data_IF_956819397073
#
_entry.id   IF_956819397073
#
_cell.length_a   1.000
_cell.length_b   1.000
_cell.length_c   1.000
_cell.angle_alpha   90.00
_cell.angle_beta   90.00
_cell.angle_gamma   90.00
#
_symmetry.space_group_name_H-M   'P 1'
#
loop_
_entity.id
_entity.type
_entity.pdbx_description
1 polymer ?
#
# COMPACT_ATOMS: atom_id res chain seq x y z
N UNK A 1 9.50 6.89 -24.02
CA UNK A 1 8.76 6.21 -23.42
C UNK A 1 7.62 6.59 -22.00
N UNK A 2 6.37 5.60 -22.19
CA UNK A 2 5.42 6.01 -20.89
C UNK A 2 6.11 5.59 -19.41
N UNK A 3 5.65 6.26 -18.85
CA UNK A 3 5.46 5.66 -17.28
C UNK A 3 5.03 5.22 -16.90
N UNK A 4 5.41 3.75 -16.01
CA UNK A 4 4.30 2.84 -15.75
C UNK A 4 4.37 3.12 -13.84
N UNK A 5 3.27 2.57 -13.31
CA UNK A 5 2.75 2.95 -11.91
C UNK A 5 2.96 1.70 -11.31
N UNK A 6 3.81 1.45 -10.03
CA UNK A 6 3.96 0.64 -9.28
C UNK A 6 3.30 1.06 -8.12
N UNK A 7 2.56 -0.02 -7.54
CA UNK A 7 1.91 -0.30 -5.98
C UNK A 7 3.41 -1.23 -4.85
N UNK A 8 3.75 -0.01 -4.41
CA UNK A 8 4.98 -0.53 -3.13
C UNK A 8 4.15 -0.34 -1.71
N UNK A 9 4.31 -1.49 -1.15
CA UNK A 9 4.00 -2.08 -0.02
C UNK A 9 4.81 -1.21 1.13
N UNK A 10 4.01 -0.54 1.97
CA UNK A 10 4.35 -0.15 3.00
C UNK A 10 4.51 -0.23 4.32
N UNK A 11 4.61 0.19 5.38
CA UNK A 11 4.27 -0.17 7.07
C UNK A 11 4.78 1.14 7.67
N UNK A 12 3.93 1.27 8.92
CA UNK A 12 4.37 2.87 9.39
C UNK A 12 3.13 2.04 11.05
N UNK A 13 3.83 2.75 12.06
CA UNK A 13 2.88 2.76 13.28
C UNK A 13 2.23 3.65 13.61
N UNK A 14 1.23 3.11 15.08
CA UNK A 14 0.33 3.86 15.20
C UNK A 14 0.60 4.04 16.97
N UNK A 15 1.00 5.13 17.54
CA UNK A 15 0.80 4.75 19.26
C UNK A 15 -0.13 5.53 19.61
N UNK A 16 -1.53 4.51 20.60
CA UNK A 16 -2.26 5.33 21.51
C UNK A 16 -2.09 4.67 22.54
N UNK A 17 -2.93 4.59 23.96
CA UNK A 17 -2.83 4.88 25.41
C UNK A 17 -4.05 4.00 25.36
N UNK A 18 -3.98 3.13 26.29
CA UNK A 18 -4.71 2.45 26.92
C UNK A 18 -4.70 2.43 28.52
N UNK A 19 -5.88 2.25 29.17
CA UNK A 19 -6.09 2.72 30.67
C UNK A 19 -6.21 1.23 31.38
N UNK A 20 -5.31 1.36 32.13
CA UNK A 20 -4.72 -0.49 33.14
C UNK A 20 -5.49 0.56 34.43
N UNK A 21 -6.29 -0.39 35.51
CA UNK A 21 -6.10 -0.48 36.89
C UNK A 21 -4.90 -1.62 37.21
N UNK A 22 -4.17 -1.22 38.39
CA UNK A 22 -2.93 -2.33 38.71
C UNK A 22 -2.41 -1.26 40.16
N UNK A 23 -1.88 -2.25 41.04
CA UNK A 23 -1.06 -1.70 42.50
C UNK A 23 0.32 -1.37 41.95
N UNK A 24 0.42 -1.50 40.68
CA UNK A 24 2.07 -0.59 40.77
C UNK A 24 1.94 -1.47 39.06
N UNK A 25 2.76 -0.12 38.50
CA UNK A 25 2.89 -0.32 37.34
C UNK A 25 3.49 -1.45 36.40
N UNK A 26 4.26 -2.39 36.91
CA UNK A 26 4.74 -3.91 36.64
C UNK A 26 3.49 -4.63 36.34
N UNK A 27 2.89 -4.96 37.34
CA UNK A 27 1.73 -5.66 36.84
C UNK A 27 0.39 -4.72 36.15
N UNK A 28 0.17 -3.17 36.24
CA UNK A 28 -0.04 -2.90 35.08
C UNK A 28 0.31 -3.60 32.89
N UNK A 29 1.42 -3.42 33.23
CA UNK A 29 2.54 -4.28 31.89
C UNK A 29 2.45 -5.72 31.74
N UNK A 30 2.38 -6.37 33.03
CA UNK A 30 2.04 -7.95 32.61
C UNK A 30 0.83 -8.39 32.56
N UNK A 31 -0.23 -7.65 32.86
CA UNK A 31 -1.72 -7.26 32.30
C UNK A 31 -1.91 -7.02 30.78
N UNK A 32 -1.23 -5.88 30.23
CA UNK A 32 -1.41 -6.09 29.04
C UNK A 32 -0.58 -6.86 28.45
N UNK A 33 0.71 -7.91 28.73
CA UNK A 33 1.01 -8.54 27.70
C UNK A 33 0.45 -10.08 27.81
N UNK A 34 -0.04 -10.28 29.01
CA UNK A 34 -0.71 -11.78 29.12
C UNK A 34 -1.96 -11.71 28.38
N UNK A 35 -2.74 -10.06 28.06
CA UNK A 35 -4.13 -10.66 27.31
C UNK A 35 -3.41 -10.39 25.88
N UNK A 36 -3.71 -11.92 25.26
CA UNK A 36 -3.24 -11.89 24.00
C UNK A 36 -4.50 -11.64 22.88
N UNK A 37 -5.71 -11.85 23.42
CA UNK A 37 -6.85 -11.40 22.63
C UNK A 37 -7.85 -10.60 22.95
N UNK A 38 -7.57 -9.55 23.76
CA UNK A 38 -8.54 -8.73 24.50
C UNK A 38 -8.29 -7.28 24.72
N UNK A 39 -7.27 -6.74 24.22
CA UNK A 39 -7.12 -5.05 24.31
C UNK A 39 -7.67 -4.57 22.58
N UNK A 40 -8.46 -3.79 22.48
CA UNK A 40 -9.08 -3.46 21.20
C UNK A 40 -7.87 -2.26 21.19
N UNK A 41 -7.93 -2.17 19.80
CA UNK A 41 -7.24 -1.18 19.26
C UNK A 41 -7.12 0.77 20.17
N UNK A 42 -7.03 1.13 20.65
CA UNK A 42 -6.76 2.17 21.05
C UNK A 42 -7.17 3.39 20.05
N UNK A 43 -8.54 4.11 20.82
CA UNK A 43 -8.92 5.03 19.58
C UNK A 43 -8.35 6.69 19.40
N UNK A 44 -7.24 6.99 20.31
CA UNK A 44 -6.56 7.93 20.24
C UNK A 44 -5.27 7.87 19.95
N UNK A 45 -4.91 6.87 18.87
CA UNK A 45 -3.83 6.16 18.37
C UNK A 45 -3.39 7.68 17.43
N UNK A 46 -2.20 7.92 17.26
CA UNK A 46 -1.29 8.96 16.61
C UNK A 46 -0.47 8.42 15.89
N UNK A 47 -0.04 8.58 14.30
CA UNK A 47 0.88 8.40 13.81
C UNK A 47 2.33 8.81 14.22
N UNK A 48 3.50 7.57 14.73
CA UNK A 48 4.29 7.79 14.87
C UNK A 48 5.79 8.00 13.74
N UNK A 49 5.68 9.43 13.74
CA UNK A 49 6.37 9.77 12.62
C UNK A 49 8.02 9.32 12.62
N UNK A 50 8.37 9.33 11.05
CA UNK A 50 9.27 8.75 10.90
C UNK A 50 9.51 6.72 11.09
N UNK A 51 8.29 6.00 10.93
CA UNK A 51 8.01 5.25 11.43
C UNK A 51 7.80 4.29 9.89
N UNK A 52 7.75 5.31 9.35
CA UNK A 52 7.90 4.82 7.80
C UNK A 52 8.91 3.43 7.50
N UNK A 53 8.62 2.53 6.43
CA UNK A 53 9.22 1.50 6.19
C UNK A 53 8.67 1.19 5.19
N UNK A 54 9.96 -0.21 4.40
CA UNK A 54 8.99 -0.81 3.10
C UNK A 54 8.77 -2.53 4.00
N UNK A 55 7.40 -2.74 3.85
CA UNK A 55 6.67 -4.10 4.03
C UNK A 55 7.60 -5.11 3.52
N UNK A 56 7.90 -5.02 2.20
CA UNK A 56 8.95 -6.25 1.60
C UNK A 56 9.96 -5.52 0.92
N UNK A 57 11.27 -6.50 0.34
CA UNK A 57 11.95 -5.53 -0.23
C UNK A 57 12.43 -6.11 -1.22
N UNK A 58 11.86 -7.58 -1.45
CA UNK A 58 12.45 -8.33 -2.85
C UNK A 58 11.08 -8.10 -3.80
N UNK A 59 12.20 -7.63 -4.96
CA UNK A 59 10.80 -6.93 -5.91
C UNK A 59 9.84 -8.07 -6.48
N UNK A 60 10.47 -9.22 -6.92
CA UNK A 60 9.56 -10.02 -7.28
C UNK A 60 8.76 -10.52 -6.41
N UNK A 61 8.57 -10.67 -4.89
CA UNK A 61 7.47 -11.01 -4.24
C UNK A 61 6.53 -9.77 -4.08
N UNK A 62 6.82 -8.16 -4.09
CA UNK A 62 6.48 -7.03 -4.82
C UNK A 62 5.29 -7.52 -5.96
N UNK A 63 6.38 -7.74 -7.07
CA UNK A 63 5.47 -7.66 -8.47
C UNK A 63 4.26 -8.81 -8.57
N UNK A 64 4.38 -9.77 -7.74
CA UNK A 64 3.84 -10.94 -7.67
C UNK A 64 2.32 -10.76 -6.98
N UNK A 65 2.44 -10.49 -5.43
CA UNK A 65 1.60 -9.87 -4.80
C UNK A 65 0.44 -8.70 -4.58
N UNK A 66 1.27 -7.34 -5.59
CA UNK A 66 1.14 -6.15 -5.60
C UNK A 66 0.56 -5.56 -6.76
N UNK A 67 1.06 -6.29 -7.84
CA UNK A 67 1.33 -5.18 -9.26
C UNK A 67 1.01 -6.36 -10.54
N UNK A 68 0.32 -7.35 -9.82
CA UNK A 68 -0.69 -8.42 -10.49
C UNK A 68 0.84 -9.16 -11.89
N UNK A 69 1.74 -9.38 -11.05
CA UNK A 69 3.09 -9.67 -12.20
C UNK A 69 3.46 -8.90 -13.19
N UNK A 70 2.97 -7.79 -13.08
CA UNK A 70 3.05 -6.13 -14.37
C UNK A 70 4.85 -6.97 -14.84
N UNK A 71 4.93 -6.91 -16.20
CA UNK A 71 6.21 -7.19 -16.67
C UNK A 71 6.67 -5.50 -16.70
N UNK A 72 8.15 -5.61 -16.75
CA UNK A 72 8.99 -4.67 -16.20
C UNK A 72 9.47 -3.69 -18.30
N UNK A 73 9.11 -4.65 -19.32
CA UNK A 73 9.26 -4.29 -20.73
C UNK A 73 8.65 -2.48 -20.91
N UNK A 74 9.21 -1.56 -21.27
CA UNK A 74 8.71 -0.41 -21.91
C UNK A 74 7.32 -0.61 -22.56
N UNK A 75 5.84 -0.16 -22.00
CA UNK A 75 5.15 -0.16 -23.21
C UNK A 75 5.70 0.34 -24.16
N UNK A 76 5.45 -0.50 -25.64
CA UNK A 76 5.17 -0.03 -26.84
C UNK A 76 3.86 0.55 -27.14
N UNK A 77 4.80 2.44 -27.83
CA UNK A 77 3.43 3.69 -28.16
C UNK A 77 2.70 2.66 -29.12
N UNK A 78 1.39 2.12 -28.64
CA UNK A 78 0.58 2.13 -29.87
C UNK A 78 0.82 3.07 -30.94
N UNK A 79 0.84 2.93 -32.55
CA UNK A 79 1.06 3.56 -33.12
C UNK A 79 -0.66 3.43 -33.84
N UNK A 80 -1.46 4.60 -33.62
CA UNK A 80 -2.87 4.23 -34.44
C UNK A 80 -2.74 4.75 -35.52
N UNK A 81 -2.54 3.56 -36.48
CA UNK A 81 -2.73 3.74 -38.06
C UNK A 81 -3.96 4.55 -38.65
N UNK A 82 -4.02 6.19 -38.57
CA UNK A 82 -5.04 6.60 -38.78
C UNK A 82 -5.06 6.36 -40.30
N UNK A 83 -6.01 5.37 -40.94
CA UNK A 83 -6.66 5.39 -41.77
C UNK A 83 -7.24 6.91 -41.76
N UNK A 84 -6.81 7.59 -42.93
CA UNK A 84 -7.51 8.78 -43.09
C UNK A 84 -8.54 8.20 -44.68
N UNK A 85 -9.59 8.84 -44.11
CA UNK A 85 -10.62 9.36 -44.97
C UNK A 85 -10.79 9.00 -46.82
N UNK A 86 -11.19 8.30 -47.46
CA UNK A 86 -11.93 8.72 -48.44
C UNK A 86 -13.77 8.15 -48.18
N UNK A 87 -14.64 9.31 -48.20
CA UNK A 87 -15.88 9.67 -48.48
C UNK A 87 -16.04 9.89 -49.02
N UNK A 88 -16.07 9.45 -50.49
CA UNK A 88 -16.22 9.37 -51.87
C UNK A 88 -18.07 10.15 -51.47
N UNK A 89 -18.29 11.37 -51.62
CA UNK A 89 -19.28 12.20 -52.15
C UNK A 89 -19.39 12.59 -53.33
N UNK A 90 -20.57 12.93 -53.51
CA UNK A 90 -20.86 13.03 -55.40
C UNK A 90 -21.04 14.54 -55.91
N UNK A 91 -21.01 14.38 -57.42
CA UNK A 91 -21.92 15.78 -57.83
C UNK A 91 -21.94 15.38 -59.65
N UNK A 92 -22.95 15.09 -59.65
CA UNK A 92 -23.83 15.32 -61.35
C UNK A 92 -23.65 15.25 -62.12
#
# INVERSE_FOLDING_TARGET
>A
MGSKTWIIPVTWSMCGTVTVSADTLEEAVETIKNEEDGIPLPADGEYVDSSWELSFSETDLIRELYNDNQADTPSEKGFKHGQGTESQSNHT
#
